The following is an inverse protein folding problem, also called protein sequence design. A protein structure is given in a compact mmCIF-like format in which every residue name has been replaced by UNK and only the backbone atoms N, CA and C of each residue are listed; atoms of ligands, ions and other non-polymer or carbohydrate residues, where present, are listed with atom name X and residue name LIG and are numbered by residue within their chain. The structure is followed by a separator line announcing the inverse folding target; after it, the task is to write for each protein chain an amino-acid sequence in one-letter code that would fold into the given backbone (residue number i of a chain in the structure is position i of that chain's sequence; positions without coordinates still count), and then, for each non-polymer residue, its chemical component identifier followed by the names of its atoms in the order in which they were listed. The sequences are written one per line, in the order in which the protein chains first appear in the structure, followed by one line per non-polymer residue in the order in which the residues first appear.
data_IF_837584837141
#
_entry.id   IF_837584837141
#
_cell.length_a   1.000
_cell.length_b   1.000
_cell.length_c   1.000
_cell.angle_alpha   90.00
_cell.angle_beta   90.00
_cell.angle_gamma   90.00
#
_symmetry.space_group_name_H-M   'P 1'
#
loop_
_entity.id
_entity.type
_entity.pdbx_description
1 polymer ?
#
# COMPACT_ATOMS: atom_id res chain seq x y z
N UNK A 1 -6.84 7.09 -2.92
CA UNK A 1 -6.03 6.03 -2.18
C UNK A 1 -6.87 4.59 -3.65
N UNK A 2 -6.44 5.30 -5.06
CA UNK A 2 -6.54 4.73 -6.46
C UNK A 2 -5.14 3.43 -6.23
N UNK A 3 -4.35 3.46 -6.25
CA UNK A 3 -3.54 2.66 -6.64
C UNK A 3 -3.60 1.59 -5.61
N UNK A 4 -4.38 1.47 -4.30
CA UNK A 4 -4.33 0.03 -3.53
C UNK A 4 -5.30 -0.99 -4.43
N UNK A 5 -6.23 0.15 -5.54
CA UNK A 5 -7.64 -0.90 -5.77
C UNK A 5 -7.14 -1.35 -7.15
N UNK A 6 -6.26 -0.80 -7.71
CA UNK A 6 -5.52 -1.15 -9.57
C UNK A 6 -4.63 -2.25 -9.34
N UNK A 7 -3.25 -2.26 -8.31
CA UNK A 7 -2.52 -3.17 -8.21
C UNK A 7 -2.75 -4.42 -7.58
N UNK A 8 -1.88 -5.59 -8.37
CA UNK A 8 -2.17 -6.82 -7.67
C UNK A 8 -1.35 -7.04 -6.42
N UNK A 9 -1.79 -7.36 -5.53
CA UNK A 9 -1.18 -7.79 -4.36
C UNK A 9 -0.16 -7.70 -3.71
N UNK A 10 0.78 -8.52 -4.85
CA UNK A 10 2.18 -8.87 -5.26
C UNK A 10 2.92 -7.63 -5.34
N UNK A 11 2.53 -6.90 -6.20
CA UNK A 11 3.22 -5.44 -6.89
C UNK A 11 2.90 -4.81 -5.92
N UNK A 12 1.98 -4.56 -5.01
CA UNK A 12 1.55 -3.65 -3.89
C UNK A 12 2.92 -4.15 -2.74
N UNK A 13 2.98 -5.11 -2.66
CA UNK A 13 3.68 -5.14 -1.35
C UNK A 13 5.07 -5.11 -1.63
N UNK A 14 5.34 -5.42 -3.14
CA UNK A 14 6.78 -5.15 -3.56
C UNK A 14 7.07 -3.23 -3.43
N UNK A 15 6.47 -2.74 -3.95
CA UNK A 15 6.61 -1.47 -4.04
C UNK A 15 6.29 -0.74 -2.50
N UNK A 16 5.73 -1.00 -1.53
CA UNK A 16 5.97 -1.08 -0.32
C UNK A 16 7.13 -1.18 0.73
N UNK A 17 7.50 -2.36 0.34
CA UNK A 17 8.92 -3.41 0.98
C UNK A 17 10.16 -2.07 -0.33
N UNK A 18 10.10 -1.57 -1.06
CA UNK A 18 11.07 -0.77 -1.73
C UNK A 18 11.22 0.83 -1.71
N UNK A 19 9.42 1.10 -0.40
CA UNK A 19 9.44 2.94 -0.39
C UNK A 19 9.40 3.17 -1.11
N UNK A 20 8.72 2.77 -2.61
CA UNK A 20 8.48 3.77 -3.57
C UNK A 20 6.85 4.59 -3.18
N UNK A 21 6.11 4.12 -2.52
CA UNK A 21 5.20 4.36 -2.60
C UNK A 21 5.43 5.54 -1.62
N UNK A 22 5.99 5.77 -0.23
CA UNK A 22 6.28 6.70 0.96
C UNK A 22 7.22 8.31 -0.07
N UNK A 23 7.95 7.89 -0.99
CA UNK A 23 8.52 8.81 -2.27
C UNK A 23 7.88 9.52 -2.96
N UNK A 24 6.77 8.81 -3.68
CA UNK A 24 5.71 9.67 -4.33
C UNK A 24 4.63 10.34 -3.46
N UNK A 25 4.35 10.22 -2.34
CA UNK A 25 3.43 10.40 -1.56
C UNK A 25 4.30 12.28 -0.69
N UNK A 26 5.64 11.85 -0.69
CA UNK A 26 6.47 13.21 -0.63
C UNK A 26 6.80 13.90 -1.48
N UNK A 27 6.45 13.60 -2.51
CA UNK A 27 6.62 14.95 -3.59
C UNK A 27 5.18 15.18 -4.28
N UNK A 28 4.45 14.38 -4.23
CA UNK A 28 3.06 15.41 -3.51
C UNK A 28 3.08 16.02 -3.04
N UNK A 29 3.58 16.10 -1.69
CA UNK A 29 2.87 16.38 0.05
C UNK A 29 3.85 17.74 -0.10
N UNK A 30 5.30 17.67 -0.79
CA UNK A 30 6.45 18.62 -0.77
C UNK A 30 5.66 20.06 -1.79
N UNK A 31 4.48 19.76 -2.29
CA UNK A 31 4.12 21.20 -3.25
C UNK A 31 3.51 22.09 -2.23
N UNK A 32 2.59 21.40 -1.40
CA UNK A 32 1.87 22.00 -0.22
C UNK A 32 2.24 22.74 1.02
N UNK A 33 3.69 22.01 1.66
CA UNK A 33 4.46 22.21 2.95
C UNK A 33 5.36 21.20 3.11
N UNK A 34 6.83 21.59 3.22
CA UNK A 34 8.35 20.58 3.47
C UNK A 34 7.75 20.28 4.38
N UNK A 35 7.88 19.16 4.20
CA UNK A 35 8.17 17.58 4.91
C UNK A 35 9.21 17.40 5.47
N UNK A 36 9.53 16.83 6.91
CA UNK A 36 10.91 16.44 7.04
C UNK A 36 11.10 14.85 6.71
N UNK A 37 10.24 13.98 6.67
CA UNK A 37 10.54 12.60 6.85
C UNK A 37 9.11 11.55 6.47
N UNK A 38 8.56 10.97 5.88
CA UNK A 38 7.61 10.59 5.62
C UNK A 38 7.71 9.00 4.97
N UNK A 39 7.22 8.17 5.98
CA UNK A 39 7.15 6.69 5.72
C UNK A 39 6.07 5.72 5.97
N UNK A 40 5.81 4.87 5.66
CA UNK A 40 5.23 3.44 5.88
C UNK A 40 5.34 3.42 7.21
N UNK A 41 3.87 3.74 7.99
CA UNK A 41 4.30 3.42 9.87
C UNK A 41 3.50 1.81 9.66
N UNK A 42 2.95 0.93 9.33
CA UNK A 42 2.14 0.06 9.34
C UNK A 42 1.33 -0.67 8.05
N UNK A 43 1.25 -1.53 7.70
CA UNK A 43 0.54 -2.13 6.90
C UNK A 43 -0.46 -3.54 7.59
N UNK A 44 -1.56 -3.00 7.37
CA UNK A 44 -2.45 -4.38 8.12
C UNK A 44 -3.12 -5.06 6.83
N UNK A 45 -3.28 -6.23 6.70
CA UNK A 45 -3.93 -7.09 5.87
C UNK A 45 -5.13 -7.41 6.34
N UNK A 46 -6.31 -6.89 5.70
CA UNK A 46 -7.46 -7.30 6.27
C UNK A 46 -8.63 -8.10 5.69
N UNK A 47 -8.18 -8.19 4.79
CA UNK A 47 -8.69 -9.99 3.86
C UNK A 47 -7.32 -10.78 3.35
N UNK A 48 -7.13 -12.02 3.94
CA UNK A 48 -6.17 -12.92 2.82
C UNK A 48 -6.87 -13.80 2.33
N UNK A 49 -6.61 -13.71 0.72
CA UNK A 49 -7.74 -14.46 -0.33
C UNK A 49 -7.74 -15.88 -0.06
N UNK A 50 -6.56 -16.12 0.59
CA UNK A 50 -7.14 -18.07 1.03
C UNK A 50 -7.85 -18.56 2.10
N UNK A 51 -8.71 -16.96 2.66
CA UNK A 51 -9.83 -17.71 3.85
C UNK A 51 -10.60 -17.25 2.72
N UNK A 52 -10.90 -16.71 1.55
CA UNK A 52 -12.17 -16.37 0.86
C UNK A 52 -12.33 -17.45 0.26
N UNK A 53 -11.36 -18.54 -0.47
CA UNK A 53 -11.54 -19.88 -0.80
C UNK A 53 -12.54 -20.82 0.15
N UNK A 54 -11.50 -20.92 1.33
CA UNK A 54 -12.45 -21.99 2.38
C UNK A 54 -13.87 -21.31 2.55
N UNK A 55 -14.17 -20.37 2.48
CA UNK A 55 -15.69 -19.87 2.96
C UNK A 55 -16.70 -19.96 1.46
N UNK A 56 -16.18 -19.84 0.16
CA UNK A 56 -17.16 -20.52 -0.62
C UNK A 56 -17.21 -21.80 -1.02
N UNK A 57 -16.10 -22.62 -0.38
CA UNK A 57 -16.94 -24.05 -0.76
C UNK A 57 -17.02 -25.35 0.74
N UNK A 58 -17.76 -24.16 2.01
CA UNK A 58 -18.27 -24.51 2.82
C UNK A 58 -20.17 -24.05 2.67
#
# INVERSE_FOLDING_TARGET
YRKAEQLNFEEFIQQAVLGKIASEVYNEAKKIHPLRKVEVFKTELLKAPILEELQLAA
#
